data_IF_318819314188
#
_entry.id   IF_318819314188
#
_cell.length_a   1.000
_cell.length_b   1.000
_cell.length_c   1.000
_cell.angle_alpha   90.00
_cell.angle_beta   90.00
_cell.angle_gamma   90.00
#
_symmetry.space_group_name_H-M   'P 1'
#
loop_
_entity.id
_entity.type
_entity.pdbx_description
1 polymer ?
#
# COMPACT_ATOMS: atom_id res chain seq x y z
N UNK A 1 10.44 0.88 -22.86
CA UNK A 1 10.28 1.17 -21.15
C UNK A 1 9.50 -0.34 -20.81
N UNK A 2 8.43 -0.91 -21.21
CA UNK A 2 7.83 -2.06 -21.26
C UNK A 2 8.93 -3.30 -20.96
N UNK A 3 9.95 -3.18 -22.22
CA UNK A 3 11.06 -4.70 -22.53
C UNK A 3 12.32 -4.42 -21.60
N UNK A 4 12.35 -3.18 -20.93
CA UNK A 4 13.23 -3.41 -20.34
C UNK A 4 12.86 -3.69 -18.60
N UNK A 5 11.54 -3.73 -18.78
CA UNK A 5 10.86 -4.47 -17.01
C UNK A 5 11.02 -5.26 -16.63
N UNK A 6 10.59 -6.26 -18.40
CA UNK A 6 10.41 -7.52 -18.48
C UNK A 6 11.57 -8.46 -17.94
N UNK A 7 12.92 -8.19 -18.16
CA UNK A 7 14.00 -8.74 -17.93
C UNK A 7 14.57 -8.80 -17.05
N UNK A 8 14.12 -8.07 -15.66
CA UNK A 8 14.33 -7.91 -13.92
C UNK A 8 13.56 -8.93 -13.08
N UNK A 9 13.21 -9.38 -13.58
CA UNK A 9 11.30 -10.07 -13.52
C UNK A 9 11.09 -11.23 -11.81
N UNK A 10 11.82 -11.57 -11.31
CA UNK A 10 11.56 -12.35 -10.04
C UNK A 10 11.61 -11.17 -9.23
N UNK A 11 12.70 -9.96 -8.86
CA UNK A 11 12.43 -9.34 -7.52
C UNK A 11 11.23 -8.49 -7.32
N UNK A 12 10.10 -8.57 -7.99
CA UNK A 12 9.02 -7.56 -7.87
C UNK A 12 7.94 -8.36 -7.61
N UNK A 13 7.93 -9.52 -7.95
CA UNK A 13 6.93 -11.11 -7.57
C UNK A 13 7.59 -11.03 -6.21
N UNK A 14 8.60 -11.14 -6.29
CA UNK A 14 9.12 -11.43 -5.07
C UNK A 14 8.73 -10.39 -3.56
N UNK A 15 9.11 -9.21 -4.03
CA UNK A 15 8.44 -8.13 -3.21
C UNK A 15 7.63 -7.26 -2.94
N UNK A 16 6.27 -7.53 -3.92
CA UNK A 16 5.48 -7.03 -4.07
C UNK A 16 4.00 -7.72 -4.23
N UNK A 17 4.08 -9.48 -4.39
CA UNK A 17 3.66 -10.13 -4.95
C UNK A 17 2.97 -10.55 -3.73
N UNK A 18 1.09 -10.98 -3.77
CA UNK A 18 0.55 -11.71 -2.61
C UNK A 18 0.53 -12.88 -3.13
N UNK A 19 0.93 -13.54 -1.53
CA UNK A 19 0.33 -15.44 -1.29
C UNK A 19 -0.55 -15.42 -2.76
N UNK A 20 -0.65 -16.84 -3.25
CA UNK A 20 -1.96 -17.37 -3.99
C UNK A 20 -3.10 -17.62 -2.85
N UNK A 21 -2.57 -17.35 -1.74
CA UNK A 21 -3.79 -17.95 -0.30
C UNK A 21 -4.04 -16.45 -0.27
N UNK A 22 -4.84 -16.10 -1.28
CA UNK A 22 -5.29 -14.28 -1.01
C UNK A 22 -6.11 -13.97 0.57
N UNK A 23 -6.77 -14.99 0.77
CA UNK A 23 -8.33 -14.89 1.65
C UNK A 23 -6.93 -14.46 3.27
N UNK A 24 -6.04 -15.35 2.92
CA UNK A 24 -5.17 -15.63 4.70
C UNK A 24 -4.50 -14.08 4.35
N UNK A 25 -3.81 -13.67 2.89
CA UNK A 25 -3.24 -12.28 2.90
C UNK A 25 -3.83 -11.17 3.53
N UNK A 26 -5.29 -11.24 3.31
CA UNK A 26 -5.59 -9.90 3.24
C UNK A 26 -6.50 -10.37 5.12
N UNK A 27 -7.05 -11.81 5.37
CA UNK A 27 -6.92 -11.40 7.02
C UNK A 27 -5.67 -10.80 7.65
N UNK A 28 -4.50 -11.48 7.06
CA UNK A 28 -3.41 -10.70 7.92
C UNK A 28 -3.10 -9.31 7.91
N UNK A 29 -3.35 -8.54 6.81
CA UNK A 29 -3.22 -7.19 6.33
C UNK A 29 -4.68 -6.35 7.10
N UNK A 30 -5.40 -7.50 7.67
CA UNK A 30 -6.74 -6.61 9.12
C UNK A 30 -6.10 -6.56 10.00
N UNK A 31 -5.98 -8.19 10.76
CA UNK A 31 -5.40 -8.60 12.17
C UNK A 31 -3.84 -7.50 12.75
N UNK A 32 -2.91 -7.65 11.96
CA UNK A 32 -1.55 -7.45 12.19
C UNK A 32 -2.22 -5.70 12.10
N UNK A 33 -1.14 -5.08 13.68
CA UNK A 33 -1.39 -4.52 14.32
C UNK A 33 -0.72 -2.81 13.25
N UNK A 34 0.90 -3.29 12.71
CA UNK A 34 1.40 -2.42 11.78
C UNK A 34 0.91 -2.60 10.34
N UNK A 35 -0.04 -3.16 10.41
CA UNK A 35 -1.02 -3.37 8.72
C UNK A 35 -2.51 -2.36 9.03
N UNK A 36 -2.27 -1.63 7.95
CA UNK A 36 -3.46 -0.12 7.81
C UNK A 36 -4.50 -0.52 5.96
N UNK A 37 -5.85 -1.39 6.46
CA UNK A 37 -6.64 -1.44 4.67
C UNK A 37 -7.50 -0.43 5.16
N UNK A 38 -7.72 0.65 3.71
CA UNK A 38 -8.69 1.87 4.28
C UNK A 38 -9.58 1.49 2.89
N UNK A 39 -11.17 1.76 3.34
CA UNK A 39 -12.03 1.63 2.21
C UNK A 39 -12.21 3.21 1.85
N UNK A 40 -11.96 3.17 0.59
CA UNK A 40 -12.44 4.55 0.10
C UNK A 40 -14.25 4.63 -0.07
N UNK A 41 -14.74 5.91 -0.13
CA UNK A 41 -16.54 5.34 -0.31
C UNK A 41 -16.97 6.79 -0.96
N UNK A 42 -17.80 6.95 -1.91
CA UNK A 42 -18.75 7.52 -2.12
C UNK A 42 -20.13 7.01 -1.84
N UNK A 43 -21.05 8.10 -0.97
CA UNK A 43 -21.91 7.58 -0.73
C UNK A 43 -22.67 6.64 0.02
N UNK A 44 -21.69 6.02 0.83
CA UNK A 44 -21.54 4.62 1.78
C UNK A 44 -21.26 3.28 0.47
N UNK A 45 -20.69 3.77 -0.37
CA UNK A 45 -20.32 2.73 -1.30
C UNK A 45 -19.04 2.99 -1.91
N UNK A 46 -18.64 1.65 -1.03
CA UNK A 46 -17.13 1.62 -1.24
C UNK A 46 -16.81 1.12 -3.09
N UNK A 47 -15.87 2.37 -3.16
CA UNK A 47 -15.09 2.62 -4.87
C UNK A 47 -13.69 2.53 -4.94
N UNK A 48 -13.52 1.96 -3.99
CA UNK A 48 -11.68 2.26 -3.57
C UNK A 48 -11.10 1.15 -2.52
N UNK A 49 -9.66 0.86 -2.56
CA UNK A 49 -9.25 0.51 -1.28
C UNK A 49 -7.84 1.08 -1.62
N UNK A 50 -6.90 1.18 0.26
CA UNK A 50 -5.95 1.32 0.05
C UNK A 50 -5.06 0.21 1.21
N UNK A 51 -3.99 -0.24 0.99
CA UNK A 51 -3.64 -1.15 1.83
C UNK A 51 -1.90 -0.47 2.22
N UNK A 52 -1.94 -0.48 3.44
CA UNK A 52 -0.62 0.64 3.76
C UNK A 52 0.13 -0.45 5.33
N UNK A 53 1.62 -0.60 5.10
CA UNK A 53 2.53 -1.52 5.89
C UNK A 53 3.51 -0.38 6.85
N UNK A 54 3.56 -0.98 7.90
CA UNK A 54 5.50 -0.03 9.06
C UNK A 54 6.16 -1.02 8.14
N UNK A 55 7.14 -0.77 8.03
CA UNK A 55 8.08 -1.60 7.73
C UNK A 55 9.20 -1.25 8.26
N UNK A 56 10.26 -2.32 8.33
CA UNK A 56 11.64 -1.47 9.19
C UNK A 56 12.31 -1.93 7.55
N UNK A 57 13.47 -0.14 8.19
CA UNK A 57 14.26 0.03 6.51
C UNK A 57 15.60 -0.73 6.89
N UNK A 58 16.44 -0.85 6.30
CA UNK A 58 17.68 -1.25 5.95
C UNK A 58 18.56 -0.45 7.77
N UNK A 59 19.63 -2.02 7.58
CA UNK A 59 19.95 -1.60 8.84
C UNK A 59 20.71 -0.57 9.09
N UNK A 60 21.38 -0.19 8.13
CA UNK A 60 21.84 1.38 8.09
C UNK A 60 21.13 2.92 8.88
N UNK A 61 19.53 2.40 8.90
CA UNK A 61 18.60 3.44 9.08
C UNK A 61 18.60 3.04 10.43
N UNK A 62 19.45 2.64 11.29
CA UNK A 62 19.39 2.35 12.82
C UNK A 62 18.10 2.17 13.66
N UNK A 63 17.38 1.27 13.14
CA UNK A 63 16.08 0.97 13.21
C UNK A 63 14.52 2.00 13.15
N UNK A 64 15.11 2.44 12.18
CA UNK A 64 14.29 3.50 11.81
C UNK A 64 12.83 2.55 10.91
N UNK A 65 11.84 2.76 10.42
CA UNK A 65 10.51 2.35 9.80
C UNK A 65 10.30 3.12 8.97
N UNK A 66 9.78 2.66 7.51
CA UNK A 66 9.25 3.27 6.65
C UNK A 66 7.26 2.92 6.44
N UNK A 67 6.95 3.67 6.26
CA UNK A 67 5.12 3.58 5.90
C UNK A 67 5.30 3.15 4.05
N UNK A 68 4.87 2.10 3.80
CA UNK A 68 4.79 1.52 2.55
C UNK A 68 3.35 0.90 1.96
N UNK A 69 3.05 1.82 1.19
CA UNK A 69 1.64 1.78 0.35
C UNK A 69 2.08 0.37 -0.73
N UNK A 70 1.16 -0.48 -0.55
CA UNK A 70 1.77 -1.79 -0.62
C UNK A 70 0.53 -1.32 -2.16
N UNK A 71 -0.45 -1.38 -2.06
CA UNK A 71 -1.87 -1.65 -2.56
C UNK A 71 -2.75 -0.28 -2.98
N UNK A 72 -3.08 0.35 -4.20
CA UNK A 72 -4.46 1.31 -4.10
C UNK A 72 -4.52 1.28 -5.17
N UNK A 73 -6.35 1.15 -5.31
CA UNK A 73 -7.11 0.90 -6.12
C UNK A 73 -8.37 1.79 -5.95
N UNK A 74 -8.62 2.49 -7.35
CA UNK A 74 -9.84 3.25 -7.18
C UNK A 74 -10.94 2.70 -8.59
N UNK A 75 -11.82 2.39 -8.82
CA UNK A 75 -12.55 2.26 -9.53
C UNK A 75 -12.73 3.80 -10.77
N UNK A 76 -13.19 2.88 -11.79
CA UNK A 76 -12.62 3.90 -12.85
C UNK A 76 -13.79 4.69 -12.87
N UNK A 77 -14.75 4.74 -12.47
CA UNK A 77 -15.72 5.56 -12.63
C UNK A 77 -15.77 6.48 -11.38
N UNK A 78 -15.15 6.13 -10.67
CA UNK A 78 -14.66 6.78 -9.21
C UNK A 78 -13.28 7.59 -9.37
N UNK A 79 -12.50 7.67 -10.41
CA UNK A 79 -10.98 8.30 -10.55
C UNK A 79 -11.56 9.79 -11.16
N UNK A 80 -10.36 10.71 -11.11
CA UNK A 80 -10.57 11.84 -10.83
C UNK A 80 -11.24 12.98 -10.18
N UNK A 81 -12.53 12.21 -8.89
CA UNK A 81 -12.67 12.77 -7.92
C UNK A 81 -11.90 12.93 -6.38
N UNK A 82 -11.09 12.35 -6.56
CA UNK A 82 -10.46 12.89 -5.21
C UNK A 82 -10.87 11.12 -4.06
N UNK A 83 -10.98 10.58 -4.62
CA UNK A 83 -11.23 8.88 -3.38
C UNK A 83 -9.50 8.56 -3.34
N UNK A 84 -8.65 8.11 -4.41
CA UNK A 84 -7.48 7.80 -3.84
C UNK A 84 -6.53 8.50 -3.39
N UNK A 85 -6.90 10.11 -3.42
CA UNK A 85 -5.76 11.34 -2.88
C UNK A 85 -6.55 11.06 -1.37
N UNK A 86 -7.77 10.97 -1.09
CA UNK A 86 -7.88 11.06 0.44
C UNK A 86 -7.36 9.65 1.20
N UNK A 87 -8.11 8.35 0.32
CA UNK A 87 -7.33 7.44 0.88
C UNK A 87 -5.75 7.54 1.36
N UNK A 88 -5.05 7.86 0.59
CA UNK A 88 -3.59 8.24 0.27
C UNK A 88 -3.16 9.31 1.80
N UNK A 89 -3.96 10.42 1.91
CA UNK A 89 -3.84 11.40 2.79
C UNK A 89 -3.89 10.79 4.09
N UNK A 90 -5.33 10.05 4.40
CA UNK A 90 -5.74 8.96 5.89
C UNK A 90 -4.74 8.22 6.11
N UNK A 91 -3.96 7.08 4.95
CA UNK A 91 -2.89 6.14 5.33
C UNK A 91 -2.08 7.32 5.76
N UNK A 92 -0.80 7.70 5.17
CA UNK A 92 -0.28 8.64 5.21
C UNK A 92 -0.22 9.60 7.24
N UNK A 93 -1.32 9.72 7.49
CA UNK A 93 -1.48 10.62 8.51
C UNK A 93 -2.10 9.30 10.02
N UNK A 94 -2.24 7.99 9.85
CA UNK A 94 -2.63 7.00 10.50
C UNK A 94 -1.22 6.78 10.54
N UNK A 95 -0.03 6.90 9.69
CA UNK A 95 1.39 6.27 9.87
C UNK A 95 1.73 7.30 10.31
N UNK A 96 1.79 8.54 10.55
CA UNK A 96 2.36 9.42 10.81
C UNK A 96 2.10 9.43 12.47
N UNK A 97 0.84 9.07 13.32
CA UNK A 97 1.03 8.41 14.27
C UNK A 97 1.17 7.56 14.77
N UNK A 98 1.71 6.69 14.39
CA UNK A 98 2.81 5.49 14.73
C UNK A 98 4.01 5.69 14.92
N UNK A 99 4.65 7.14 14.42
CA UNK A 99 6.13 7.73 14.38
C UNK A 99 6.75 7.48 12.89
N UNK A 100 5.74 6.99 12.43
CA UNK A 100 6.58 7.12 11.05
C UNK A 100 6.71 8.20 10.00
N UNK A 101 8.02 8.88 9.38
CA UNK A 101 8.67 9.83 8.81
C UNK A 101 8.72 9.39 7.47
N UNK A 102 8.83 8.55 6.66
CA UNK A 102 9.44 8.33 5.06
C UNK A 102 8.52 6.71 4.56
N UNK A 103 7.91 7.38 3.59
CA UNK A 103 6.46 7.04 3.03
C UNK A 103 7.70 6.23 1.57
N UNK A 104 7.23 5.21 1.29
CA UNK A 104 7.82 4.64 0.16
C UNK A 104 5.94 3.99 -0.37
N UNK A 105 5.73 3.82 -1.92
CA UNK A 105 4.98 4.07 -2.62
C UNK A 105 5.54 3.45 -4.52
N UNK A 106 5.38 1.67 -4.08
CA UNK A 106 5.84 1.09 -5.44
C UNK A 106 5.12 1.93 -6.28
N UNK A 107 5.12 2.72 -7.53
CA UNK A 107 4.73 2.76 -8.75
C UNK A 107 5.22 1.66 -9.88
N UNK A 108 3.94 0.77 -10.05
CA UNK A 108 4.61 0.15 -10.95
C UNK A 108 4.93 0.73 -12.28
N UNK A 109 5.04 0.33 -13.67
CA UNK A 109 5.25 1.13 -14.92
C UNK A 109 3.63 1.04 -15.56
#
# INVERSE_FOLDING_TARGET
MESEQTVRKPIWALTDGLDERFELSLSRAIEDSESFVLAGEIDDVIVGFLWATIEPMLGRAHGSTIGRMRLIYTEPEARGVGVGHTMLTEAMKILRTHGVRHFDAPVGP
#
